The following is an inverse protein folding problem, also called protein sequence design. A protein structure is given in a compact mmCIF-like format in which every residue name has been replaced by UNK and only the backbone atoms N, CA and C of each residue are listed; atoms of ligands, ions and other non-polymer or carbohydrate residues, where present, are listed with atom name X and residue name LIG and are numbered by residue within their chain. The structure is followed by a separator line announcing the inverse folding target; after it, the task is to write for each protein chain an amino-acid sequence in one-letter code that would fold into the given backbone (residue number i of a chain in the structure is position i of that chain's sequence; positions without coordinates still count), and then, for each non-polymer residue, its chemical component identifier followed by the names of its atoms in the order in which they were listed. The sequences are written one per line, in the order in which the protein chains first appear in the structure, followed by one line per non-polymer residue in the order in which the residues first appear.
data_IF_698122147318
#
_entry.id   IF_698122147318
#
_cell.length_a   1.000
_cell.length_b   1.000
_cell.length_c   1.000
_cell.angle_alpha   90.00
_cell.angle_beta   90.00
_cell.angle_gamma   90.00
#
_symmetry.space_group_name_H-M   'P 1'
#
loop_
_entity.id
_entity.type
_entity.pdbx_description
1 polymer ?
#
# COMPACT_ATOMS: atom_id res chain seq x y z
N UNK A 1 -13.84 -9.91 15.12
CA UNK A 1 -13.66 -9.19 14.03
C UNK A 1 -12.09 -8.90 14.20
N UNK A 2 -11.05 -9.39 13.36
CA UNK A 2 -9.60 -8.61 13.51
C UNK A 2 -9.44 -7.55 13.41
N UNK A 3 -8.32 -6.82 14.24
CA UNK A 3 -8.55 -5.37 13.94
C UNK A 3 -7.60 -5.29 12.91
N UNK A 4 -7.47 -3.57 12.40
CA UNK A 4 -6.73 -3.39 11.51
C UNK A 4 -5.47 -3.58 11.34
N UNK A 5 -4.44 -3.57 12.62
CA UNK A 5 -3.03 -3.58 12.66
C UNK A 5 -3.05 -5.30 12.77
N UNK A 6 -4.08 -6.17 12.89
CA UNK A 6 -3.51 -7.33 12.86
C UNK A 6 -3.98 -7.76 11.14
N UNK A 7 -4.23 -6.97 10.28
CA UNK A 7 -4.68 -7.91 9.39
C UNK A 7 -3.70 -7.09 8.13
N UNK A 8 -3.10 -7.85 7.60
CA UNK A 8 -2.69 -7.41 5.93
C UNK A 8 -3.08 -7.39 4.86
N UNK A 9 -2.90 -6.85 3.86
CA UNK A 9 -3.58 -6.82 2.95
C UNK A 9 -2.29 -6.46 1.61
N UNK A 10 -2.69 -6.84 0.50
CA UNK A 10 -2.12 -7.21 -0.70
C UNK A 10 -2.84 -6.08 -1.39
N UNK A 11 -2.20 -5.27 -2.25
CA UNK A 11 -3.04 -4.48 -3.46
C UNK A 11 -1.99 -4.50 -4.16
N UNK A 12 -2.38 -5.41 -5.63
CA UNK A 12 -1.90 -5.41 -6.90
C UNK A 12 -1.95 -3.88 -7.62
N UNK A 13 -0.90 -3.68 -8.22
CA UNK A 13 -1.11 -2.35 -8.91
C UNK A 13 -0.88 -1.08 -7.85
N UNK A 14 -0.71 -1.42 -6.75
CA UNK A 14 -0.37 -0.14 -6.11
C UNK A 14 0.66 0.63 -6.43
N UNK A 15 1.61 0.84 -6.88
CA UNK A 15 2.56 1.46 -7.50
C UNK A 15 1.87 2.45 -8.81
N UNK A 16 0.60 2.56 -9.56
CA UNK A 16 -0.45 3.50 -10.12
C UNK A 16 -1.10 4.30 -9.14
N UNK A 17 -2.18 5.13 -10.15
CA UNK A 17 -2.64 6.55 -8.99
C UNK A 17 -3.96 6.15 -8.60
N UNK A 18 -4.93 5.00 -8.84
CA UNK A 18 -5.73 4.70 -8.42
C UNK A 18 -5.15 4.09 -6.95
N UNK A 19 -3.95 2.80 -7.17
CA UNK A 19 -3.75 2.46 -6.57
C UNK A 19 -2.68 2.77 -5.18
N UNK A 20 -2.20 3.89 -5.34
CA UNK A 20 -1.82 4.55 -4.47
C UNK A 20 -3.09 5.29 -3.20
N UNK A 21 -3.85 6.06 -4.07
CA UNK A 21 -5.26 6.11 -3.04
C UNK A 21 -5.62 4.98 -1.76
N UNK A 22 -5.73 3.43 -2.85
CA UNK A 22 -6.43 2.95 -1.73
C UNK A 22 -5.39 2.09 -1.11
N UNK A 23 -3.96 2.30 -1.20
CA UNK A 23 -3.02 2.23 -0.13
C UNK A 23 -2.94 3.28 1.04
N UNK A 24 -2.95 4.49 0.92
CA UNK A 24 -3.49 5.76 1.80
C UNK A 24 -4.53 5.48 2.37
N UNK A 25 -5.81 4.94 1.61
CA UNK A 25 -7.32 4.58 2.74
C UNK A 25 -6.69 3.39 3.95
N UNK A 26 -6.25 2.53 3.18
CA UNK A 26 -5.90 1.16 4.33
C UNK A 26 -4.78 1.54 4.94
N UNK A 27 -4.17 2.28 4.51
CA UNK A 27 -3.31 3.15 5.60
C UNK A 27 -3.73 3.61 7.36
N UNK A 28 -4.58 4.90 6.49
CA UNK A 28 -5.62 5.53 7.16
C UNK A 28 -6.65 5.06 8.44
N UNK A 29 -7.02 3.92 7.89
CA UNK A 29 -7.72 2.74 8.79
C UNK A 29 -7.04 2.16 9.72
N UNK A 30 -5.49 1.79 9.35
CA UNK A 30 -4.59 1.16 10.43
C UNK A 30 -4.63 0.05 10.00
N UNK A 31 -4.83 -0.42 8.59
CA UNK A 31 -3.92 -1.78 8.36
C UNK A 31 -2.23 -2.13 7.76
N UNK A 32 -1.79 -3.53 8.12
CA UNK A 32 -0.92 -3.31 7.51
C UNK A 32 -0.69 -3.40 5.86
N UNK A 33 -0.19 -2.73 5.15
CA UNK A 33 -0.38 -3.09 3.84
C UNK A 33 0.92 -3.22 2.79
N UNK A 34 0.79 -4.46 1.74
CA UNK A 34 1.79 -4.61 0.96
C UNK A 34 1.46 -4.36 -0.43
N UNK A 35 2.14 -4.01 -1.41
CA UNK A 35 1.87 -3.52 -2.42
C UNK A 35 3.05 -4.80 -3.63
N UNK A 36 2.76 -4.86 -4.79
CA UNK A 36 3.90 -5.34 -5.77
C UNK A 36 3.98 -3.78 -6.67
N UNK A 37 5.78 -4.56 -6.88
CA UNK A 37 6.27 -3.01 -7.98
C UNK A 37 7.03 -4.22 -9.14
N UNK A 38 7.01 -3.61 -10.62
CA UNK A 38 7.31 -4.72 -11.78
C UNK A 38 8.79 -4.39 -11.16
N UNK A 39 9.67 -2.95 -10.53
CA UNK A 39 10.85 -3.46 -10.07
C UNK A 39 11.25 -2.71 -9.06
N UNK A 40 12.09 -3.62 -8.11
CA UNK A 40 12.36 -3.41 -6.67
C UNK A 40 13.36 -2.32 -6.55
N UNK A 41 13.50 -1.66 -7.56
CA UNK A 41 15.01 -0.55 -7.39
C UNK A 41 13.66 0.90 -7.58
N UNK A 42 12.31 1.23 -7.81
CA UNK A 42 11.92 1.50 -7.81
C UNK A 42 10.85 1.85 -6.55
N UNK A 43 11.06 0.61 -5.45
CA UNK A 43 10.02 0.43 -4.40
C UNK A 43 10.65 2.14 -3.61
N UNK A 44 11.09 2.60 -3.35
CA UNK A 44 11.89 3.83 -2.41
C UNK A 44 10.85 5.00 -3.33
N UNK A 45 10.57 5.01 -4.52
CA UNK A 45 9.74 6.25 -5.35
C UNK A 45 8.59 5.87 -5.02
N UNK A 46 7.67 4.61 -4.89
CA UNK A 46 6.47 4.55 -4.56
C UNK A 46 6.19 4.53 -3.29
N UNK A 47 6.87 4.74 -2.61
CA UNK A 47 6.97 5.13 -0.86
C UNK A 47 7.25 6.19 -0.11
N UNK A 48 7.84 6.90 -0.81
CA UNK A 48 7.74 8.77 -0.90
C UNK A 48 6.81 9.20 -1.56
N UNK A 49 6.07 8.37 -2.66
CA UNK A 49 4.61 8.75 -2.98
C UNK A 49 3.56 8.92 -2.27
N UNK A 50 3.75 8.01 -1.02
CA UNK A 50 2.45 7.80 0.28
C UNK A 50 2.54 8.63 1.25
N UNK A 51 2.76 9.78 0.47
CA UNK A 51 2.74 10.71 1.41
C UNK A 51 1.55 11.02 1.72
#
# INVERSE_FOLDING_TARGET
MATPSSTTVLVTGGSGFIGSYVILALLSEGYTVRTTVRNVSRSASVIAALK
#
